data_IF_745495711255
#
_entry.id   IF_745495711255
#
_cell.length_a   1.000
_cell.length_b   1.000
_cell.length_c   1.000
_cell.angle_alpha   90.00
_cell.angle_beta   90.00
_cell.angle_gamma   90.00
#
_symmetry.space_group_name_H-M   'P 1'
#
loop_
_entity.id
_entity.type
_entity.pdbx_description
1 polymer ?
#
# COMPACT_ATOMS: atom_id res chain seq x y z
N UNK A 1 -0.51 -13.02 1.39
CA UNK A 1 0.96 -13.31 1.14
C UNK A 1 1.52 -14.51 0.68
N UNK A 2 1.81 -15.88 1.92
CA UNK A 2 1.92 -17.13 1.62
C UNK A 2 1.82 -17.82 0.72
N UNK A 3 0.78 -17.46 -0.84
CA UNK A 3 0.27 -17.59 -1.49
C UNK A 3 1.33 -17.40 -2.99
N UNK A 4 1.73 -16.52 -2.69
CA UNK A 4 2.23 -15.64 -3.46
C UNK A 4 4.24 -15.14 -3.43
N UNK A 5 4.53 -15.57 -2.07
CA UNK A 5 5.95 -15.40 -1.65
C UNK A 5 6.22 -16.99 -1.15
N UNK A 6 7.50 -17.23 -0.78
CA UNK A 6 8.12 -18.73 -0.31
C UNK A 6 8.79 -17.52 0.77
N UNK A 7 8.84 -18.56 2.23
CA UNK A 7 9.44 -18.81 3.48
C UNK A 7 10.80 -18.16 3.42
N UNK A 8 11.50 -16.59 3.78
CA UNK A 8 12.52 -16.23 3.43
C UNK A 8 12.62 -15.66 2.62
N UNK A 9 11.64 -15.17 1.89
CA UNK A 9 11.78 -13.91 0.68
C UNK A 9 12.34 -12.77 1.00
N UNK A 10 13.19 -12.01 0.84
CA UNK A 10 13.46 -10.63 1.38
C UNK A 10 12.43 -9.88 0.91
N UNK A 11 11.89 -8.89 1.83
CA UNK A 11 10.96 -7.44 1.56
C UNK A 11 11.57 -6.38 1.98
N UNK A 12 11.50 -5.83 0.94
CA UNK A 12 11.00 -4.11 1.12
C UNK A 12 9.96 -3.49 1.23
N UNK A 13 9.69 -3.59 2.91
CA UNK A 13 8.47 -2.44 2.88
C UNK A 13 8.80 -0.93 2.98
N UNK A 14 7.76 -0.43 2.35
CA UNK A 14 7.85 1.30 2.22
C UNK A 14 7.55 1.58 3.53
N UNK A 15 7.87 2.91 4.06
CA UNK A 15 7.51 3.33 5.24
C UNK A 15 8.56 2.95 6.17
N UNK A 16 8.03 3.38 7.30
CA UNK A 16 8.86 3.32 8.42
C UNK A 16 8.36 2.03 9.52
N UNK A 17 9.12 1.44 10.39
CA UNK A 17 8.91 0.24 11.24
C UNK A 17 6.65 0.44 11.78
N UNK A 18 6.23 -0.26 11.61
CA UNK A 18 4.79 -0.50 11.92
C UNK A 18 4.60 -1.82 12.16
N UNK A 19 3.33 -2.14 12.71
CA UNK A 19 2.72 -3.42 13.49
C UNK A 19 2.78 -4.15 12.64
N UNK A 20 3.00 -4.50 11.75
CA UNK A 20 2.85 -5.68 10.42
C UNK A 20 4.31 -5.79 10.18
N UNK A 21 5.35 -5.22 10.85
CA UNK A 21 6.82 -5.64 10.19
C UNK A 21 7.09 -6.41 11.36
N UNK A 22 6.76 -7.08 12.69
CA UNK A 22 7.27 -8.02 13.39
C UNK A 22 6.40 -9.02 12.96
N UNK A 23 5.07 -9.06 12.89
CA UNK A 23 4.15 -10.35 12.03
C UNK A 23 5.03 -10.60 11.01
N UNK A 24 4.97 -9.78 9.85
CA UNK A 24 5.88 -11.01 9.05
C UNK A 24 7.39 -11.50 8.97
N UNK A 25 7.89 -11.22 9.60
CA UNK A 25 9.27 -11.68 10.37
C UNK A 25 8.83 -12.84 10.81
N UNK A 26 8.21 -12.88 11.71
CA UNK A 26 7.38 -13.96 12.29
C UNK A 26 6.83 -14.95 11.54
N UNK A 27 6.19 -14.36 10.08
CA UNK A 27 5.71 -15.34 9.35
C UNK A 27 6.71 -15.95 8.57
N UNK A 28 8.15 -15.32 8.96
CA UNK A 28 9.20 -16.13 8.36
C UNK A 28 9.98 -15.19 6.77
N UNK A 29 9.23 -14.35 6.42
CA UNK A 29 10.23 -13.29 6.13
C UNK A 29 11.42 -12.14 6.58
N UNK A 30 11.94 -12.14 5.93
CA UNK A 30 13.29 -10.92 5.81
C UNK A 30 12.96 -9.47 5.58
N UNK A 31 12.42 -8.82 6.52
CA UNK A 31 11.86 -6.99 5.93
C UNK A 31 12.82 -6.00 6.85
N UNK A 32 12.74 -5.15 5.84
CA UNK A 32 14.05 -4.40 5.94
C UNK A 32 12.56 -3.26 5.20
N UNK A 33 12.78 -2.05 6.50
CA UNK A 33 11.89 -0.90 6.00
C UNK A 33 12.80 -0.11 5.72
N UNK A 34 12.07 0.76 4.62
CA UNK A 34 12.54 2.30 4.70
C UNK A 34 12.77 3.26 6.00
N UNK A 35 13.65 4.07 6.35
CA UNK A 35 14.01 5.10 7.64
C UNK A 35 13.47 6.20 7.67
N UNK A 36 11.97 6.97 6.81
CA UNK A 36 11.42 8.04 7.00
C UNK A 36 12.11 8.92 5.77
N UNK A 37 12.68 8.47 4.79
CA UNK A 37 13.04 9.50 3.17
C UNK A 37 11.81 9.81 3.17
N UNK A 38 11.77 10.93 2.40
CA UNK A 38 10.56 11.02 1.42
C UNK A 38 10.62 10.62 0.14
N UNK A 39 9.97 9.85 0.04
CA UNK A 39 9.39 8.58 -1.00
C UNK A 39 9.01 9.87 -2.08
N UNK A 40 8.56 10.75 -2.10
CA UNK A 40 8.56 11.56 -3.77
C UNK A 40 9.53 12.12 -4.13
N UNK A 41 10.76 12.20 -2.97
CA UNK A 41 12.04 12.48 -3.46
C UNK A 41 13.25 11.81 -3.25
N UNK A 42 13.16 10.99 -2.71
CA UNK A 42 14.41 9.94 -2.30
C UNK A 42 13.95 8.68 -2.89
N UNK A 43 13.07 8.52 -4.26
CA UNK A 43 12.19 7.22 -4.76
C UNK A 43 13.54 6.37 -5.34
N UNK A 44 14.35 7.25 -5.97
CA UNK A 44 15.88 6.78 -6.78
C UNK A 44 16.24 5.91 -6.08
N UNK A 45 16.51 6.66 -4.79
CA UNK A 45 17.65 6.16 -4.12
C UNK A 45 17.10 4.44 -3.02
N UNK A 46 15.98 4.53 -3.00
CA UNK A 46 14.59 3.69 -2.54
C UNK A 46 14.57 2.34 -3.11
N UNK A 47 14.57 3.00 -4.51
CA UNK A 47 14.17 1.74 -6.09
C UNK A 47 15.52 0.97 -5.88
N UNK A 48 16.96 1.12 -5.63
CA UNK A 48 17.55 0.57 -5.97
C UNK A 48 17.98 -0.49 -4.75
N UNK A 49 17.01 -0.94 -4.01
CA UNK A 49 17.59 -1.29 -2.77
C UNK A 49 16.95 -2.74 -3.19
N UNK A 50 17.93 -4.08 -3.40
CA UNK A 50 17.38 -5.16 -3.89
C UNK A 50 16.17 -6.15 -2.94
N UNK A 51 15.54 -6.02 -3.34
CA UNK A 51 14.50 -7.61 -2.61
C UNK A 51 13.41 -8.35 -3.63
N UNK A 52 13.07 -9.52 -2.81
CA UNK A 52 12.42 -10.57 -3.89
C UNK A 52 10.81 -9.67 -4.29
N UNK A 53 10.59 -9.02 -3.01
CA UNK A 53 8.78 -7.98 -3.31
C UNK A 53 8.97 -7.18 -2.21
N UNK A 54 8.72 -5.63 -3.05
CA UNK A 54 8.53 -4.89 -2.33
C UNK A 54 6.54 -4.80 -1.69
N UNK A 55 6.89 -4.40 -0.45
CA UNK A 55 5.36 -3.89 0.19
C UNK A 55 5.15 -2.63 1.08
N UNK A 56 3.76 -2.00 0.34
CA UNK A 56 3.47 -0.45 0.48
C UNK A 56 2.19 -0.66 0.92
N UNK A 57 1.78 -0.59 2.55
CA UNK A 57 0.65 -0.62 2.94
C UNK A 57 -0.09 0.72 3.50
N UNK A 58 -1.06 0.97 2.96
CA UNK A 58 -1.56 2.79 3.19
C UNK A 58 -0.38 3.45 2.91
N UNK A 59 0.73 3.86 1.58
CA UNK A 59 1.39 4.31 1.59
C UNK A 59 1.02 4.75 0.38
N UNK A 60 0.75 4.72 -1.02
CA UNK A 60 0.43 5.40 -2.18
C UNK A 60 -0.86 7.21 -1.83
N UNK A 61 -1.31 6.63 -1.01
CA UNK A 61 -2.14 8.09 -0.35
C UNK A 61 -1.76 9.05 -0.04
N UNK A 62 -0.85 9.15 0.49
CA UNK A 62 0.32 9.48 1.18
C UNK A 62 1.22 10.58 0.03
N UNK A 63 1.78 9.70 -0.86
CA UNK A 63 2.49 10.64 -1.77
C UNK A 63 1.42 11.63 -2.86
N UNK A 64 2.40 12.59 -3.52
CA UNK A 64 1.96 13.52 -4.29
C UNK A 64 2.51 13.02 -5.79
N UNK A 65 3.40 12.05 -5.87
CA UNK A 65 3.90 11.48 -7.26
C UNK A 65 4.16 10.17 -6.81
N UNK A 66 3.38 9.07 -6.89
CA UNK A 66 3.12 7.73 -6.23
C UNK A 66 3.48 7.28 -7.77
N UNK A 67 3.35 7.12 -9.00
CA UNK A 67 4.08 7.15 -10.48
C UNK A 67 5.66 7.05 -9.76
N UNK A 68 6.09 7.95 -9.44
CA UNK A 68 7.62 7.91 -9.56
C UNK A 68 8.34 6.81 -8.74
N UNK A 69 7.91 6.09 -7.70
CA UNK A 69 8.48 5.42 -7.11
C UNK A 69 7.76 3.81 -7.58
N UNK A 70 6.89 3.94 -7.75
CA UNK A 70 5.95 2.68 -9.04
C UNK A 70 6.85 2.49 -10.00
N UNK A 71 6.98 3.48 -10.36
CA UNK A 71 8.03 3.11 -12.22
C UNK A 71 9.41 2.77 -11.89
N UNK A 72 9.88 3.23 -10.90
CA UNK A 72 11.89 3.40 -10.64
C UNK A 72 11.89 2.00 -9.42
N UNK A 73 10.66 1.21 -8.57
CA UNK A 73 11.18 -0.10 -7.92
C UNK A 73 11.47 -1.15 -9.06
N UNK A 74 12.83 -1.85 -8.46
CA UNK A 74 13.34 -2.85 -8.55
C UNK A 74 12.76 -4.36 -9.22
N UNK A 75 12.32 -4.38 -7.50
CA UNK A 75 11.31 -5.87 -7.69
C UNK A 75 10.85 -5.95 -8.72
N UNK A 76 10.50 -8.07 -9.33
CA UNK A 76 9.68 -7.86 -9.81
C UNK A 76 7.57 -8.28 -8.97
N UNK A 77 7.62 -7.86 -7.96
CA UNK A 77 6.65 -8.32 -7.20
C UNK A 77 6.77 -7.45 -5.97
N UNK A 78 5.14 -6.77 -6.47
CA UNK A 78 3.99 -5.62 -5.38
C UNK A 78 3.31 -6.23 -4.41
N UNK A 79 3.43 -6.26 -3.37
CA UNK A 79 2.25 -6.14 -2.64
C UNK A 79 1.77 -4.99 -2.08
N UNK A 80 0.57 -4.31 -2.00
CA UNK A 80 0.22 -2.89 -1.93
C UNK A 80 -1.41 -2.88 -1.15
N UNK A 81 -1.71 -2.27 -0.18
CA UNK A 81 -2.67 -1.89 -0.14
C UNK A 81 -3.01 -0.20 -0.30
N UNK A 82 -4.13 -0.03 -0.21
CA UNK A 82 -4.78 1.53 -0.89
C UNK A 82 -6.28 1.66 0.34
N UNK A 83 -6.13 2.68 1.08
CA UNK A 83 -7.68 3.08 1.07
C UNK A 83 -8.52 3.43 -0.09
N UNK A 84 -9.63 2.73 0.03
CA UNK A 84 -10.79 3.51 -1.18
C UNK A 84 -11.62 4.97 -0.80
N UNK A 85 -11.43 5.50 -1.91
CA UNK A 85 -12.60 6.58 -1.39
C UNK A 85 -14.54 5.83 -1.57
N UNK A 86 -14.64 6.67 -0.19
CA UNK A 86 -15.57 6.71 -0.04
C UNK A 86 -16.88 7.30 0.25
N UNK A 87 -17.95 7.53 -0.98
CA UNK A 87 -19.35 8.62 -0.96
C UNK A 87 -19.54 8.84 -0.06
N UNK A 88 -19.41 8.45 1.29
CA UNK A 88 -20.35 8.87 2.79
C UNK A 88 -19.36 9.66 3.08
N UNK A 89 -17.54 9.75 2.79
CA UNK A 89 -16.63 10.42 4.19
C UNK A 89 -15.73 11.53 3.33
N UNK A 90 -15.19 12.04 3.58
CA UNK A 90 -14.63 13.21 3.49
C UNK A 90 -13.31 12.77 3.19
N UNK A 91 -12.13 13.05 2.39
CA UNK A 91 -10.70 12.02 2.13
C UNK A 91 -10.15 12.93 3.62
N UNK A 92 -9.44 11.35 4.19
CA UNK A 92 -8.37 12.24 5.29
C UNK A 92 -7.54 12.77 5.24
N UNK A 93 -7.79 13.80 6.40
CA UNK A 93 -6.41 14.81 6.59
C UNK A 93 -6.76 15.23 8.23
N UNK A 94 -4.93 15.29 8.35
CA UNK A 94 -4.47 15.82 9.54
C UNK A 94 -3.84 16.79 9.74
N UNK A 95 -4.58 18.13 10.03
CA UNK A 95 -3.91 19.56 10.28
C UNK A 95 -2.42 19.23 10.64
N UNK A 96 -2.43 18.75 11.62
CA UNK A 96 -0.90 18.72 12.45
C UNK A 96 0.46 17.60 11.91
N UNK A 97 -0.11 17.06 10.93
CA UNK A 97 0.93 16.17 10.07
C UNK A 97 0.88 15.90 8.36
N UNK A 98 1.78 16.28 8.38
CA UNK A 98 1.92 16.76 6.03
C UNK A 98 2.14 15.35 5.94
N UNK A 99 2.68 14.62 6.74
CA UNK A 99 3.14 12.83 6.29
C UNK A 99 1.97 12.43 6.39
N UNK A 100 0.64 12.49 7.13
CA UNK A 100 -0.42 11.67 7.43
C UNK A 100 -1.46 12.69 6.85
N UNK A 101 -1.52 12.87 5.55
CA UNK A 101 -3.09 13.52 4.58
C UNK A 101 -3.32 12.59 3.68
N UNK A 102 -4.10 12.17 3.40
CA UNK A 102 -3.87 11.56 1.95
C UNK A 102 -4.31 12.35 0.74
N UNK A 103 -3.55 12.91 -0.09
CA UNK A 103 -3.40 13.30 -1.51
C UNK A 103 -4.46 12.76 -2.45
N UNK A 104 -4.46 11.39 -2.57
CA UNK A 104 -5.13 10.93 -3.35
C UNK A 104 -6.43 9.77 -2.95
N UNK A 105 -7.62 9.83 -3.39
CA UNK A 105 -8.48 9.34 -2.61
C UNK A 105 -8.60 8.46 -3.60
N UNK A 106 -8.10 7.10 -3.53
CA UNK A 106 -8.82 6.29 -4.95
C UNK A 106 -9.93 5.35 -5.26
N UNK A 107 -9.81 5.21 -6.65
CA UNK A 107 -10.74 3.99 -7.07
C UNK A 107 -9.87 3.37 -7.08
N UNK A 108 -10.71 1.42 -7.59
CA UNK A 108 -9.90 0.38 -8.22
C UNK A 108 -9.25 0.76 -9.36
N UNK A 109 -9.89 1.45 -9.89
CA UNK A 109 -9.80 1.44 -11.55
C UNK A 109 -8.63 2.39 -11.71
N UNK A 110 -8.83 3.33 -10.91
CA UNK A 110 -7.71 4.63 -10.63
C UNK A 110 -6.19 3.80 -10.32
N UNK A 111 -6.53 3.56 -9.09
CA UNK A 111 -5.28 2.27 -8.64
C UNK A 111 -4.53 1.33 -9.94
N UNK A 112 -5.53 0.36 -10.37
CA UNK A 112 -5.08 -0.31 -11.71
C UNK A 112 -4.37 0.21 -12.74
N UNK A 113 -5.16 1.49 -13.36
CA UNK A 113 -4.31 2.38 -14.24
C UNK A 113 -2.93 2.92 -13.67
N UNK A 114 -2.63 3.51 -12.33
CA UNK A 114 -1.74 3.77 -11.89
C UNK A 114 -0.47 2.87 -12.12
N UNK A 115 -1.39 1.61 -11.53
CA UNK A 115 0.02 0.00 -11.40
C UNK A 115 0.08 -0.02 -12.96
N UNK A 116 -0.79 -0.75 -13.73
CA UNK A 116 -0.19 -0.41 -15.22
C UNK A 116 0.33 0.58 -16.01
N UNK A 117 0.33 1.53 -15.59
CA UNK A 117 1.32 3.10 -16.27
C UNK A 117 2.78 2.83 -15.93
N UNK A 118 3.13 1.84 -14.57
CA UNK A 118 4.56 2.31 -14.19
C UNK A 118 4.58 0.66 -14.62
N UNK A 119 4.18 0.37 -15.22
CA UNK A 119 4.96 -1.94 -15.62
C UNK A 119 4.06 -2.47 -14.49
N UNK A 120 3.43 -2.29 -13.95
CA UNK A 120 3.00 -3.28 -12.60
C UNK A 120 1.13 -4.13 -13.52
N UNK A 121 1.09 -5.57 -13.27
CA UNK A 121 -0.03 -6.00 -13.95
C UNK A 121 -0.70 -7.01 -12.57
N UNK A 122 -1.76 -6.52 -11.92
CA UNK A 122 -2.55 -7.34 -10.77
C UNK A 122 -2.59 -8.60 -11.29
N UNK A 123 -1.99 -9.43 -10.31
CA UNK A 123 -2.44 -10.59 -10.69
C UNK A 123 -3.38 -11.92 -9.96
N UNK A 124 -3.71 -10.48 -8.38
CA UNK A 124 -4.26 -11.23 -7.57
C UNK A 124 -5.02 -9.56 -6.73
N UNK A 125 -5.75 -9.92 -6.03
CA UNK A 125 -6.67 -8.79 -5.39
C UNK A 125 -7.56 -8.73 -4.43
N UNK A 126 -8.10 -9.01 -3.51
CA UNK A 126 -8.93 -8.58 -2.38
C UNK A 126 -9.44 -7.44 -1.84
N UNK A 127 -10.57 -7.34 -1.45
CA UNK A 127 -11.08 -6.11 -0.73
C UNK A 127 -11.63 -6.16 0.66
N UNK A 128 -11.12 -5.31 1.67
CA UNK A 128 -11.63 -5.53 3.00
C UNK A 128 -12.54 -4.41 3.84
N UNK A 129 -13.62 -4.98 4.52
CA UNK A 129 -14.16 -4.38 5.26
C UNK A 129 -13.53 -3.75 6.22
N UNK A 130 -14.02 -2.35 6.83
CA UNK A 130 -13.57 -1.88 8.55
C UNK A 130 -14.62 -1.81 9.18
N UNK A 131 -15.16 -3.16 9.35
CA UNK A 131 -16.28 -2.48 10.27
C UNK A 131 -16.08 -2.15 11.82
N UNK A 132 -16.56 -1.17 12.50
CA UNK A 132 -16.19 -0.23 13.59
C UNK A 132 -17.02 -0.67 14.62
N UNK A 133 -16.96 -1.90 15.62
CA UNK A 133 -18.06 -2.75 16.47
C UNK A 133 -18.21 -1.16 17.72
N UNK A 134 -17.88 -0.59 17.70
CA UNK A 134 -17.90 0.33 18.64
C UNK A 134 -18.35 1.71 18.83
N UNK A 135 -18.68 1.95 17.47
CA UNK A 135 -19.43 3.46 17.33
C UNK A 135 -21.10 2.93 16.27
N UNK A 136 -22.03 3.79 17.10
CA UNK A 136 -23.85 3.50 16.69
C UNK A 136 -23.23 4.61 15.62
N UNK A 137 -23.98 4.07 14.64
CA UNK A 137 -24.42 5.19 13.78
C UNK A 137 -24.57 4.95 11.75
N UNK A 138 -25.08 5.62 11.26
CA UNK A 138 -25.13 5.32 9.54
C UNK A 138 -23.74 5.34 9.18
N UNK A 139 -22.78 5.87 9.33
CA UNK A 139 -20.95 5.54 9.12
C UNK A 139 -20.60 4.31 8.93
N UNK A 140 -20.47 3.76 10.21
CA UNK A 140 -20.20 2.44 10.82
C UNK A 140 -21.05 1.35 10.13
N UNK A 141 -22.42 2.20 10.31
CA UNK A 141 -23.19 0.74 9.47
C UNK A 141 -22.69 0.59 7.90
N UNK A 142 -22.78 1.90 7.41
CA UNK A 142 -22.27 1.17 6.24
C UNK A 142 -20.80 0.68 5.78
N UNK A 143 -19.62 0.73 6.54
CA UNK A 143 -18.66 0.05 6.96
C UNK A 143 -18.48 -1.01 6.73
N UNK A 144 -19.69 -2.18 7.64
CA UNK A 144 -20.12 -3.24 6.78
C UNK A 144 -20.42 -3.72 5.53
N UNK A 145 -20.38 -3.04 4.72
CA UNK A 145 -21.06 -3.49 3.68
C UNK A 145 -20.51 -2.94 2.28
N UNK A 146 -19.08 -1.24 2.93
CA UNK A 146 -18.35 -0.87 1.52
C UNK A 146 -17.10 -1.76 1.94
N UNK A 147 -16.18 -1.80 1.11
CA UNK A 147 -14.77 -2.00 1.31
C UNK A 147 -14.31 -0.69 1.56
N UNK A 148 -13.73 -0.83 2.51
CA UNK A 148 -12.43 0.11 2.33
C UNK A 148 -11.37 0.23 1.72
N UNK A 149 -11.06 -1.13 1.90
CA UNK A 149 -9.32 -0.92 1.69
C UNK A 149 -9.32 -2.28 0.00
N UNK A 150 -8.48 -1.84 -0.63
CA UNK A 150 -8.01 -2.64 -1.75
C UNK A 150 -7.12 -2.97 -1.70
N UNK A 151 -6.69 -4.56 -1.57
CA UNK A 151 -4.97 -5.00 -1.28
C UNK A 151 -4.93 -5.83 -2.87
N UNK A 152 -3.95 -5.85 -3.26
CA UNK A 152 -3.48 -6.33 -4.74
C UNK A 152 -1.82 -6.86 -4.52
N UNK A 153 -1.75 -7.96 -4.80
CA UNK A 153 -0.56 -8.92 -5.54
C UNK A 153 -0.47 -8.61 -6.91
N UNK A 154 0.94 -7.54 -7.24
CA UNK A 154 1.21 -7.77 -8.29
C UNK A 154 2.54 -8.18 -8.82
N UNK A 155 2.79 -8.28 -10.19
CA UNK A 155 3.92 -8.95 -11.03
C UNK A 155 5.07 -7.36 -11.67
N UNK A 156 5.86 -7.97 -12.09
CA UNK A 156 5.85 -6.87 -13.16
C UNK A 156 5.40 -7.31 -14.75
N UNK A 157 5.78 -6.42 -15.43
CA UNK A 157 5.00 -6.65 -16.89
C UNK A 157 6.55 -6.80 -17.57
N UNK A 158 7.01 -7.63 -17.85
CA UNK A 158 7.92 -7.88 -19.41
C UNK A 158 8.01 -7.22 -20.08
#
# INVERSE_FOLDING_TARGET
MGKHLDSGSKLLDLGTENPFTPQLKAAGYSVSNTQGENLDDDFKKIAQTTCDCVTAFEIFEHLLAPYNILKELKSDKLIASIPLKLWFAEAYWNENDDWDKHYHEFEPKQFQFLLEKTGWKIKDSEFWTSPDQNKIGIRPLLRYFYPRYYIVYCERMQ
#
